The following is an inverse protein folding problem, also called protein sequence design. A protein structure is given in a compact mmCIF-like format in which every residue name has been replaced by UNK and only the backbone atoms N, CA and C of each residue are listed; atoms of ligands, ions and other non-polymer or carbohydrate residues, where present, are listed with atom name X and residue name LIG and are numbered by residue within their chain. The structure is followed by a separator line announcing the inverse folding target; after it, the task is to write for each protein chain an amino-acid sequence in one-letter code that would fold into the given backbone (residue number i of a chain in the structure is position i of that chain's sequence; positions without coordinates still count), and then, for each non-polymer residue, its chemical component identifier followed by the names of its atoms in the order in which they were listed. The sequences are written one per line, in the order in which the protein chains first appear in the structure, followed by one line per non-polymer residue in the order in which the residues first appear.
data_IF_858120931205
#
_entry.id   IF_858120931205
#
_cell.length_a   1.000
_cell.length_b   1.000
_cell.length_c   1.000
_cell.angle_alpha   90.00
_cell.angle_beta   90.00
_cell.angle_gamma   90.00
#
_symmetry.space_group_name_H-M   'P 1'
#
loop_
_entity.id
_entity.type
_entity.pdbx_description
1 polymer ?
#
# COMPACT_ATOMS: atom_id res chain seq x y z
N UNK A 1 -6.03 0.48 34.51
CA UNK A 1 -4.26 0.40 34.42
C UNK A 1 -4.18 0.58 32.68
N UNK A 2 -3.64 1.38 32.07
CA UNK A 2 -3.38 1.32 30.77
C UNK A 2 -2.72 0.67 30.38
N UNK A 3 -2.56 -0.76 29.94
CA UNK A 3 -1.59 -1.41 29.22
C UNK A 3 -1.46 -0.97 27.81
N UNK A 4 0.14 -0.26 27.84
CA UNK A 4 0.45 0.26 26.44
C UNK A 4 1.23 -1.54 25.78
N UNK A 5 0.46 -2.02 24.88
CA UNK A 5 1.15 -3.19 24.38
C UNK A 5 1.79 -2.54 23.24
N UNK A 6 3.69 -1.97 23.27
CA UNK A 6 3.96 -1.94 22.29
C UNK A 6 4.24 -2.56 21.31
N UNK A 7 3.91 -2.91 20.65
CA UNK A 7 3.79 -4.01 18.98
C UNK A 7 5.06 -3.85 18.88
N UNK A 8 6.18 -4.75 19.12
CA UNK A 8 7.43 -4.99 18.17
C UNK A 8 7.22 -5.51 17.24
N UNK A 9 8.15 -4.54 15.80
CA UNK A 9 7.80 -4.87 14.67
C UNK A 9 8.22 -6.09 14.20
N UNK A 10 7.96 -7.10 14.06
CA UNK A 10 7.98 -8.31 13.76
C UNK A 10 9.21 -8.00 12.00
N UNK A 11 10.55 -7.93 12.36
CA UNK A 11 11.25 -8.11 11.25
C UNK A 11 11.35 -9.00 10.23
N UNK A 12 9.88 -8.93 8.80
CA UNK A 12 10.36 -10.06 8.13
C UNK A 12 12.02 -10.25 7.71
N UNK A 13 12.38 -11.40 7.01
CA UNK A 13 13.17 -11.71 6.60
C UNK A 13 13.46 -10.94 5.02
N UNK A 14 14.56 -10.16 5.19
CA UNK A 14 14.44 -9.12 3.61
C UNK A 14 14.60 -10.45 2.46
N UNK A 15 13.62 -9.75 1.65
CA UNK A 15 13.76 -10.65 0.34
C UNK A 15 15.25 -10.67 -0.39
N UNK A 16 16.00 -11.98 -0.68
CA UNK A 16 17.00 -12.10 -1.15
C UNK A 16 17.12 -12.24 -2.72
N UNK A 17 17.61 -11.82 -3.32
CA UNK A 17 18.01 -12.53 -4.62
C UNK A 17 19.36 -12.73 -4.66
N UNK A 18 20.25 -14.07 -4.80
CA UNK A 18 21.20 -14.80 -5.01
C UNK A 18 22.23 -14.29 -3.53
N UNK A 19 22.98 -13.24 -3.18
CA UNK A 19 23.71 -13.02 -2.46
C UNK A 19 22.95 -11.46 -1.87
N UNK A 20 22.45 -11.02 -3.07
CA UNK A 20 21.69 -9.43 -3.05
C UNK A 20 20.52 -9.23 -1.99
N UNK A 21 20.60 -8.99 -1.01
CA UNK A 21 19.74 -8.02 -0.54
C UNK A 21 18.77 -7.03 -1.40
N UNK A 22 17.40 -7.04 -1.68
CA UNK A 22 16.50 -6.02 -2.68
C UNK A 22 16.13 -4.82 -1.86
N UNK A 23 16.04 -4.38 -0.95
CA UNK A 23 16.06 -3.32 -0.11
C UNK A 23 17.08 -3.33 1.18
N UNK A 24 17.26 -2.15 1.81
CA UNK A 24 17.79 -2.47 3.13
C UNK A 24 16.82 -3.08 4.00
N UNK A 25 17.24 -3.21 5.51
CA UNK A 25 16.79 -4.07 6.20
C UNK A 25 15.35 -3.21 6.92
N UNK A 26 15.24 -2.73 7.02
CA UNK A 26 14.62 -1.28 7.62
C UNK A 26 13.48 -0.85 6.62
N UNK A 27 13.37 -1.10 5.37
CA UNK A 27 12.32 -0.73 4.49
C UNK A 27 10.98 -1.50 4.52
N UNK A 28 10.30 -0.06 4.51
CA UNK A 28 8.95 -0.29 4.84
C UNK A 28 8.26 -1.84 4.40
N UNK A 29 8.84 -2.05 2.66
CA UNK A 29 7.99 -3.04 2.01
C UNK A 29 8.75 -4.64 2.54
N UNK A 30 9.75 -4.59 3.57
CA UNK A 30 9.90 -6.21 4.47
C UNK A 30 9.18 -5.73 5.70
N UNK A 31 8.12 -5.06 5.69
CA UNK A 31 7.10 -5.36 6.96
C UNK A 31 6.46 -6.01 6.84
N UNK A 32 5.70 -6.97 7.12
CA UNK A 32 4.33 -7.83 7.53
C UNK A 32 3.20 -6.18 7.93
N UNK A 33 2.44 -6.23 6.50
CA UNK A 33 1.30 -5.38 6.12
C UNK A 33 0.14 -5.42 7.23
N UNK A 34 0.08 -6.85 7.31
CA UNK A 34 -1.22 -7.23 8.83
C UNK A 34 -1.29 -6.98 9.67
N UNK A 35 -0.18 -6.81 10.69
CA UNK A 35 0.03 -6.90 11.58
C UNK A 35 0.39 -5.05 12.08
N UNK A 36 0.41 -4.00 10.96
CA UNK A 36 0.48 -2.68 11.48
C UNK A 36 -0.72 -1.98 11.60
N UNK A 37 -0.42 -1.23 12.36
CA UNK A 37 -1.45 -0.26 13.05
C UNK A 37 -2.13 0.69 12.14
N UNK A 38 -3.49 0.48 11.80
CA UNK A 38 -4.35 1.38 10.88
C UNK A 38 -3.68 2.98 11.03
N UNK A 39 -3.60 3.23 10.02
CA UNK A 39 -3.00 5.06 10.33
C UNK A 39 -4.28 5.81 10.51
N UNK A 40 -4.00 6.97 11.26
CA UNK A 40 -5.41 7.42 12.07
C UNK A 40 -5.82 8.87 10.83
N UNK A 41 -5.43 8.31 9.65
CA UNK A 41 -5.73 9.47 8.84
C UNK A 41 -6.15 8.22 8.00
N UNK A 42 -6.53 7.21 8.06
CA UNK A 42 -7.04 6.03 7.38
C UNK A 42 -8.27 6.22 6.65
N UNK A 43 -9.21 6.73 7.75
CA UNK A 43 -11.13 7.54 7.24
C UNK A 43 -10.80 8.90 6.37
N UNK A 44 -9.85 9.38 6.30
CA UNK A 44 -10.20 10.41 5.63
C UNK A 44 -9.57 10.33 4.35
N UNK A 45 -8.84 9.24 4.02
CA UNK A 45 -7.94 8.74 2.72
C UNK A 45 -9.38 8.41 2.20
N UNK A 46 -10.08 7.18 2.81
CA UNK A 46 -11.46 6.23 1.91
C UNK A 46 -12.40 7.65 2.02
N UNK A 47 -12.93 8.66 2.56
CA UNK A 47 -13.76 9.83 2.66
C UNK A 47 -13.25 10.44 1.22
N UNK A 48 -12.04 10.81 1.19
CA UNK A 48 -11.46 11.92 0.06
C UNK A 48 -11.88 10.71 -1.41
N UNK A 49 -11.55 9.45 -1.04
CA UNK A 49 -11.31 8.70 -2.40
C UNK A 49 -13.22 8.44 -2.83
N UNK A 50 -13.87 8.35 -1.79
CA UNK A 50 -15.56 8.17 -1.84
C UNK A 50 -15.61 6.75 -2.23
N UNK A 51 -16.39 6.32 -0.66
CA UNK A 51 -16.41 4.73 -0.11
C UNK A 51 -17.17 3.71 -0.98
N UNK A 52 -17.93 4.55 -2.02
CA UNK A 52 -19.47 4.55 -2.61
C UNK A 52 -19.26 4.28 -4.26
N UNK A 53 -18.06 4.80 -4.63
CA UNK A 53 -17.62 5.56 -5.84
C UNK A 53 -17.44 4.03 -6.58
N UNK A 54 -18.00 4.21 -7.78
CA UNK A 54 -17.12 2.52 -8.42
C UNK A 54 -15.81 3.14 -8.80
N UNK A 55 -15.11 1.54 -8.34
CA UNK A 55 -13.29 1.57 -8.83
C UNK A 55 -13.15 2.14 -10.16
N UNK A 56 -12.56 2.87 -10.67
CA UNK A 56 -11.38 2.75 -11.55
C UNK A 56 -9.80 2.13 -11.56
N UNK A 57 -10.22 1.09 -11.64
CA UNK A 57 -8.96 -0.02 -11.65
C UNK A 57 -7.72 -0.01 -13.08
N UNK A 58 -6.93 1.09 -12.53
CA UNK A 58 -5.68 1.60 -13.28
C UNK A 58 -4.77 0.13 -13.43
N UNK A 59 -5.55 -0.75 -13.57
CA UNK A 59 -4.19 -2.15 -14.17
C UNK A 59 -3.94 -2.04 -15.39
N UNK A 60 -3.22 -1.22 -16.13
CA UNK A 60 -2.89 -0.88 -17.27
C UNK A 60 -2.89 -2.04 -18.38
N UNK A 61 -2.66 -1.69 -19.62
CA UNK A 61 -2.27 -2.65 -20.78
C UNK A 61 -2.14 -1.69 -22.04
N UNK A 62 -1.43 -1.26 -22.55
CA UNK A 62 -1.17 -0.58 -23.86
C UNK A 62 -0.24 0.48 -24.44
N UNK A 63 0.71 -0.62 -24.97
CA UNK A 63 2.29 -0.22 -25.46
C UNK A 63 2.12 1.00 -26.06
N UNK A 64 3.33 2.01 -25.67
CA UNK A 64 3.26 3.29 -26.31
C UNK A 64 2.69 4.53 -27.02
N UNK A 65 2.24 5.01 -26.06
CA UNK A 65 1.71 7.22 -26.35
C UNK A 65 0.01 6.79 -26.49
N UNK A 66 -0.75 6.45 -26.11
CA UNK A 66 -2.64 6.48 -25.92
C UNK A 66 -2.94 5.98 -24.89
N UNK A 67 -3.21 6.65 -23.42
CA UNK A 67 -3.97 6.15 -22.34
C UNK A 67 -5.31 7.06 -22.68
N UNK A 68 -6.64 6.26 -22.98
CA UNK A 68 -7.66 6.24 -23.08
C UNK A 68 -8.46 7.96 -22.69
N UNK A 69 -8.82 8.83 -23.07
CA UNK A 69 -9.16 9.87 -22.88
C UNK A 69 -10.28 9.22 -21.76
N UNK A 70 -10.40 10.54 -20.49
CA UNK A 70 -11.95 9.85 -19.56
C UNK A 70 -12.92 10.65 -20.15
N UNK A 71 -13.27 9.50 -21.15
CA UNK A 71 -15.05 9.64 -22.02
C UNK A 71 -16.07 9.46 -20.70
N UNK A 72 -16.45 10.69 -20.32
CA UNK A 72 -17.50 10.48 -19.84
C UNK A 72 -17.71 9.87 -18.50
N UNK A 73 -17.85 10.57 -17.22
CA UNK A 73 -18.40 10.75 -15.94
C UNK A 73 -19.59 11.17 -16.10
N UNK A 74 -20.69 11.31 -16.50
CA UNK A 74 -21.68 11.81 -16.43
C UNK A 74 -22.79 10.56 -15.69
#
# INVERSE_FOLDING_TARGET
MLSLLAALPAFSQTPTIGACTVLPADNIWNTPIDQLAVSPNSSTYVNTIGPTLPVHADFGSGTNTMAVPSASLT
#
